data_IF_058197059317
#
_entry.id   IF_058197059317
#
_cell.length_a   1.000
_cell.length_b   1.000
_cell.length_c   1.000
_cell.angle_alpha   90.00
_cell.angle_beta   90.00
_cell.angle_gamma   90.00
#
_symmetry.space_group_name_H-M   'P 1'
#
loop_
_entity.id
_entity.type
_entity.pdbx_description
1 polymer ?
#
# COMPACT_ATOMS: atom_id res chain seq x y z
N UNK A 1 -25.77 -35.59 -3.06
CA UNK A 1 -26.60 -34.17 -3.22
C UNK A 1 -25.49 -33.18 -2.10
N UNK A 2 -24.32 -32.22 -2.94
CA UNK A 2 -23.29 -31.47 -2.48
C UNK A 2 -23.62 -30.71 -2.62
N UNK A 3 -24.28 -29.77 -1.43
CA UNK A 3 -24.39 -28.25 -1.39
C UNK A 3 -23.17 -27.77 -1.79
N UNK A 4 -23.02 -27.07 -2.80
CA UNK A 4 -22.01 -25.98 -3.11
C UNK A 4 -22.20 -25.16 -2.59
N UNK A 5 -21.67 -24.55 -1.31
CA UNK A 5 -21.48 -23.10 -0.42
C UNK A 5 -20.84 -22.19 -1.58
N UNK A 6 -21.27 -21.81 -2.63
CA UNK A 6 -20.47 -20.23 -3.33
C UNK A 6 -20.98 -19.05 -2.28
N UNK A 7 -20.18 -18.56 -1.23
CA UNK A 7 -20.39 -17.48 -0.90
C UNK A 7 -20.32 -16.63 -1.88
N UNK A 8 -21.65 -16.03 -1.82
CA UNK A 8 -21.73 -14.89 -2.73
C UNK A 8 -20.96 -13.64 -2.61
N UNK A 9 -20.30 -12.85 -3.21
CA UNK A 9 -19.92 -11.47 -3.16
C UNK A 9 -20.93 -10.41 -2.55
N UNK A 10 -21.12 -10.29 -1.39
CA UNK A 10 -21.65 -9.19 -0.77
C UNK A 10 -21.27 -7.88 -0.43
N UNK A 11 -21.34 -7.27 -1.97
CA UNK A 11 -21.16 -5.96 -2.46
C UNK A 11 -21.72 -4.87 -1.92
N UNK A 12 -21.67 -4.02 -1.00
CA UNK A 12 -22.13 -2.93 -1.02
C UNK A 12 -22.87 -1.62 -1.74
N UNK A 13 -24.01 -1.71 -1.74
CA UNK A 13 -24.41 -0.93 -2.81
C UNK A 13 -23.34 0.39 -2.64
N UNK A 14 -22.30 1.07 -3.90
CA UNK A 14 -21.13 1.39 -4.42
C UNK A 14 -20.14 1.38 -3.48
N UNK A 15 -18.88 1.47 -4.23
CA UNK A 15 -17.66 0.95 -3.39
C UNK A 15 -17.51 2.98 -3.38
N UNK A 16 -16.32 2.78 -2.09
CA UNK A 16 -16.09 4.55 -1.88
C UNK A 16 -14.43 4.59 -2.58
N UNK A 17 -13.88 5.05 -2.29
CA UNK A 17 -12.89 5.18 -2.89
C UNK A 17 -12.36 6.16 -2.33
N UNK A 18 -10.61 5.61 -1.82
CA UNK A 18 -9.93 6.19 -1.15
C UNK A 18 -8.42 6.63 -1.53
N UNK A 19 -8.04 6.13 -3.17
CA UNK A 19 -6.79 6.67 -2.90
C UNK A 19 -6.17 8.01 -3.60
N UNK A 20 -5.36 8.54 -3.90
CA UNK A 20 -4.31 9.37 -3.86
C UNK A 20 -5.17 10.05 -5.48
N UNK A 21 -4.68 8.60 -6.29
CA UNK A 21 -5.17 9.16 -8.17
C UNK A 21 -6.06 8.04 -8.64
N UNK A 22 -7.00 7.97 -7.60
CA UNK A 22 -8.25 6.49 -8.20
C UNK A 22 -7.40 5.21 -8.47
N UNK A 23 -6.17 5.10 -8.51
CA UNK A 23 -5.87 4.06 -8.37
C UNK A 23 -7.06 2.28 -8.24
N UNK A 24 -7.99 2.91 -7.03
CA UNK A 24 -8.62 1.58 -6.39
C UNK A 24 -9.86 1.53 -7.04
N UNK A 25 -10.38 2.76 -8.06
CA UNK A 25 -11.57 2.82 -9.04
C UNK A 25 -11.02 1.96 -10.08
N UNK A 26 -9.50 2.22 -10.71
CA UNK A 26 -9.13 1.61 -11.89
C UNK A 26 -8.88 0.48 -11.29
N UNK A 27 -8.77 -0.43 -10.45
CA UNK A 27 -8.31 -1.41 -10.28
C UNK A 27 -9.99 -2.12 -10.00
N UNK A 28 -10.40 -1.75 -9.16
CA UNK A 28 -12.24 -2.12 -9.17
C UNK A 28 -12.85 -2.62 -10.69
N UNK A 29 -12.74 -1.32 -11.34
CA UNK A 29 -13.55 -1.52 -12.87
C UNK A 29 -12.66 -2.12 -13.50
N UNK A 30 -11.55 -2.30 -13.56
CA UNK A 30 -10.77 -2.97 -14.67
C UNK A 30 -10.64 -4.64 -14.22
N UNK A 31 -11.10 -5.25 -13.09
CA UNK A 31 -10.30 -5.94 -12.44
C UNK A 31 -11.24 -7.18 -11.31
N UNK A 32 -12.02 -6.04 -10.44
CA UNK A 32 -13.19 -6.79 -9.34
C UNK A 32 -14.11 -6.62 -9.70
N UNK A 33 -14.91 -5.65 -10.64
CA UNK A 33 -16.08 -5.62 -10.93
C UNK A 33 -16.85 -6.44 -11.65
N UNK A 34 -16.41 -7.34 -12.89
CA UNK A 34 -17.04 -8.41 -13.79
C UNK A 34 -16.03 -9.55 -13.85
N UNK A 35 -16.13 -10.56 -13.41
CA UNK A 35 -17.32 -10.75 -12.70
C UNK A 35 -17.31 -10.47 -11.01
N UNK A 36 -17.86 -10.18 -9.79
CA UNK A 36 -17.46 -9.40 -8.79
C UNK A 36 -16.58 -10.42 -8.03
N UNK A 37 -15.52 -10.05 -7.60
CA UNK A 37 -14.33 -10.68 -6.78
C UNK A 37 -13.90 -10.12 -5.62
N UNK A 38 -14.57 -11.20 -4.55
CA UNK A 38 -14.44 -11.08 -3.17
C UNK A 38 -13.64 -12.24 -2.40
N UNK A 39 -12.99 -11.52 -1.33
CA UNK A 39 -12.31 -12.96 -0.17
C UNK A 39 -11.29 -13.32 -0.91
N UNK A 40 -9.89 -12.38 -1.53
CA UNK A 40 -9.19 -12.64 -1.62
C UNK A 40 -7.95 -12.06 -1.22
N UNK A 41 -6.80 -11.74 -1.31
CA UNK A 41 -5.65 -11.20 -0.68
C UNK A 41 -5.23 -10.08 -1.54
N UNK A 42 -4.52 -9.07 -1.07
CA UNK A 42 -4.08 -7.98 -1.17
C UNK A 42 -3.03 -7.61 -0.59
N UNK A 43 -1.91 -7.49 -1.39
CA UNK A 43 -0.62 -7.10 -1.15
C UNK A 43 -0.40 -5.67 -1.99
N UNK A 44 -0.06 -4.97 -0.78
CA UNK A 44 0.05 -3.70 -0.79
C UNK A 44 1.91 -2.87 -0.49
N UNK A 45 2.37 -2.74 -1.71
CA UNK A 45 3.69 -2.35 -1.13
C UNK A 45 4.34 -0.87 -1.19
N UNK A 46 4.53 -0.26 -0.42
CA UNK A 46 4.50 1.07 0.14
C UNK A 46 3.04 1.66 0.48
N UNK A 47 2.83 0.99 1.36
CA UNK A 47 1.26 1.28 2.02
C UNK A 47 1.22 2.48 2.70
N UNK A 48 1.97 3.63 3.29
CA UNK A 48 2.38 4.94 3.67
C UNK A 48 2.06 5.23 5.27
N UNK A 49 0.78 5.69 5.27
CA UNK A 49 0.04 5.83 6.10
C UNK A 49 -1.35 4.68 6.17
N UNK A 50 -1.26 4.25 5.22
CA UNK A 50 -2.96 3.78 5.26
C UNK A 50 -3.69 4.38 5.06
N UNK A 51 -4.23 5.96 5.18
CA UNK A 51 -5.34 6.74 4.63
C UNK A 51 -5.42 6.39 3.52
N UNK A 52 -4.26 6.70 2.17
CA UNK A 52 -4.79 7.24 1.30
C UNK A 52 -4.56 5.58 0.48
N UNK A 53 -4.76 4.58 0.67
CA UNK A 53 -4.77 3.31 0.66
C UNK A 53 -5.90 2.52 -0.33
N UNK A 54 -5.19 2.03 -1.34
CA UNK A 54 -6.38 1.45 -2.61
C UNK A 54 -6.58 0.11 -2.07
N UNK A 55 -6.12 -0.67 -1.00
CA UNK A 55 -6.38 -1.36 -0.61
C UNK A 55 -8.00 -1.40 0.34
N UNK A 56 -8.71 -0.39 0.39
CA UNK A 56 -9.90 0.04 1.19
C UNK A 56 -11.10 -0.66 0.66
N UNK A 57 -11.10 -0.90 -0.50
CA UNK A 57 -12.37 -1.00 -1.49
C UNK A 57 -12.88 -2.77 -1.00
N UNK A 58 -11.65 -3.31 -0.69
CA UNK A 58 -12.05 -4.98 -0.81
C UNK A 58 -13.14 -5.74 0.37
N UNK A 59 -14.42 -6.21 -0.51
CA UNK A 59 -15.25 -6.79 -0.17
C UNK A 59 -14.33 -8.20 0.74
N UNK A 60 -14.41 -8.15 1.91
CA UNK A 60 -13.81 -9.25 2.80
C UNK A 60 -12.33 -9.70 2.14
N UNK A 61 -11.87 -9.37 1.61
CA UNK A 61 -10.13 -9.23 1.52
C UNK A 61 -9.72 -8.75 2.55
N UNK A 62 -8.34 -9.93 2.48
CA UNK A 62 -7.43 -9.92 3.79
C UNK A 62 -6.43 -8.75 2.81
N UNK A 63 -5.93 -8.01 3.90
CA UNK A 63 -4.76 -6.51 3.43
C UNK A 63 -3.28 -7.28 3.95
N UNK A 64 -2.26 -7.28 3.39
CA UNK A 64 -1.26 -7.69 3.43
C UNK A 64 -0.43 -6.15 3.10
N UNK A 65 -0.09 -5.34 3.74
CA UNK A 65 0.76 -4.09 3.43
C UNK A 65 2.10 -4.01 4.19
N UNK A 66 2.99 -3.54 3.10
CA UNK A 66 4.45 -3.23 3.86
C UNK A 66 4.68 -1.72 3.37
N UNK A 67 5.27 -1.30 4.47
CA UNK A 67 5.90 -0.18 4.28
C UNK A 67 7.54 0.03 5.32
N UNK A 68 8.54 0.21 4.37
CA UNK A 68 10.03 0.56 4.85
C UNK A 68 10.00 1.81 5.65
N UNK A 69 9.44 2.77 5.86
CA UNK A 69 9.68 3.66 6.31
C UNK A 69 9.03 3.40 7.12
N UNK A 70 9.84 3.28 9.04
CA UNK A 70 9.35 3.24 10.41
C UNK A 70 8.15 4.31 10.53
N UNK A 71 8.26 5.63 10.10
CA UNK A 71 7.62 6.53 10.90
C UNK A 71 5.88 6.30 10.21
N UNK A 72 6.19 6.09 8.65
CA UNK A 72 4.86 4.97 8.19
C UNK A 72 4.58 4.15 9.05
N UNK A 73 4.81 3.51 9.11
CA UNK A 73 4.46 2.54 9.32
C UNK A 73 4.05 2.51 10.94
N UNK A 74 4.53 2.84 11.63
CA UNK A 74 3.90 3.32 13.13
C UNK A 74 2.37 3.79 12.97
N UNK A 75 2.45 4.94 11.68
CA UNK A 75 0.67 5.42 11.71
C UNK A 75 0.21 4.23 10.74
N UNK A 76 0.58 3.64 10.13
CA UNK A 76 -0.09 2.39 9.18
C UNK A 76 -0.91 1.49 10.35
N UNK A 77 0.12 1.49 11.62
CA UNK A 77 -0.04 -0.15 12.32
C UNK A 77 -1.62 0.71 12.84
N UNK A 78 -1.80 1.82 13.48
CA UNK A 78 -2.98 3.11 13.89
C UNK A 78 -4.46 3.04 12.98
N UNK A 79 -3.80 3.00 11.60
CA UNK A 79 -4.99 3.56 10.83
C UNK A 79 -5.30 2.09 10.00
N UNK A 80 -4.99 1.35 10.23
CA UNK A 80 -5.15 0.07 9.60
C UNK A 80 -5.13 -1.27 10.33
N UNK A 81 -5.89 -1.27 11.65
CA UNK A 81 -5.82 -2.41 12.36
C UNK A 81 -6.47 -3.20 12.35
N UNK A 82 -6.71 -3.71 11.39
CA UNK A 82 -7.15 -5.53 10.62
C UNK A 82 -6.52 -5.82 9.47
N UNK A 83 -5.15 -5.11 9.14
CA UNK A 83 -4.44 -5.69 7.96
C UNK A 83 -3.52 -6.72 8.75
N UNK A 84 -2.97 -7.49 7.82
CA UNK A 84 -1.48 -7.86 8.71
C UNK A 84 -0.12 -6.75 7.74
N UNK A 85 0.48 -6.85 8.55
CA UNK A 85 1.27 -5.15 8.13
C UNK A 85 2.74 -5.51 8.68
N UNK A 86 3.46 -5.21 7.74
CA UNK A 86 5.39 -5.83 7.53
C UNK A 86 6.02 -4.37 7.41
N UNK A 87 6.79 -3.79 8.29
CA UNK A 87 7.71 -3.16 8.50
C UNK A 87 8.90 -3.50 7.67
N UNK A 88 8.87 -3.66 6.12
CA UNK A 88 10.19 -3.95 5.60
C UNK A 88 10.38 -3.22 4.47
N UNK A 89 11.26 -3.35 3.86
CA UNK A 89 11.59 -3.36 2.11
C UNK A 89 11.35 -4.49 1.72
N UNK A 90 10.67 -4.08 0.50
CA UNK A 90 11.01 -5.55 -0.71
C UNK A 90 11.86 -5.29 -1.54
N UNK A 91 13.37 -6.00 -1.57
CA UNK A 91 14.34 -6.27 -2.36
C UNK A 91 15.03 -7.59 -2.51
N UNK A 92 16.30 -7.32 -3.28
CA UNK A 92 16.58 -8.56 -3.65
C UNK A 92 17.88 -9.21 -2.38
N UNK A 93 18.16 -7.96 -2.13
CA UNK A 93 19.37 -8.07 -1.32
C UNK A 93 18.75 -8.04 -0.42
N UNK A 94 19.52 -8.60 1.71
CA UNK A 94 19.24 -8.38 2.62
C UNK A 94 19.02 -7.59 3.30
N UNK A 95 19.98 -6.41 3.23
CA UNK A 95 19.96 -4.70 3.52
C UNK A 95 19.92 -4.03 2.44
N UNK A 96 19.34 -2.63 2.69
CA UNK A 96 19.12 -1.60 1.22
C UNK A 96 18.85 -0.50 2.14
N UNK A 97 19.52 0.43 1.66
CA UNK A 97 19.55 2.15 1.77
C UNK A 97 18.21 2.60 1.68
N UNK A 98 17.14 2.94 2.57
CA UNK A 98 15.80 3.72 2.41
C UNK A 98 16.46 5.26 2.66
N UNK A 99 16.13 6.12 2.57
CA UNK A 99 16.14 7.44 1.99
C UNK A 99 15.17 8.41 2.16
N UNK A 100 15.01 9.92 2.57
CA UNK A 100 13.98 10.56 2.84
C UNK A 100 12.89 10.29 3.60
N UNK A 101 11.76 11.00 3.24
CA UNK A 101 10.41 10.66 4.91
C UNK A 101 9.22 10.81 3.75
N UNK A 102 8.36 10.38 4.23
CA UNK A 102 6.75 10.63 3.69
C UNK A 102 6.26 9.87 2.55
N UNK A 103 5.80 10.45 1.94
CA UNK A 103 5.35 9.86 0.36
C UNK A 103 6.78 9.97 -0.57
N UNK A 104 7.46 10.31 -0.22
CA UNK A 104 8.51 10.59 -1.23
C UNK A 104 9.65 9.90 -0.95
N UNK A 105 10.47 9.08 -0.23
CA UNK A 105 11.15 8.34 0.48
C UNK A 105 11.67 7.02 -0.73
N UNK A 106 12.86 6.56 -0.34
CA UNK A 106 13.19 5.47 -1.49
C UNK A 106 14.08 4.90 -1.06
N UNK A 107 14.30 3.65 -2.06
CA UNK A 107 15.53 3.02 -1.73
C UNK A 107 16.79 3.88 -2.74
N UNK A 108 17.36 4.32 -1.78
CA UNK A 108 18.34 5.01 -2.91
C UNK A 108 19.33 5.13 -4.26
N UNK A 109 19.95 3.67 -4.16
CA UNK A 109 20.39 2.94 -5.71
C UNK A 109 19.11 3.10 -6.84
N UNK A 110 18.25 2.86 -6.23
CA UNK A 110 16.80 3.03 -7.55
C UNK A 110 16.03 3.96 -7.67
N UNK A 111 16.94 5.02 -6.85
CA UNK A 111 16.22 6.47 -6.96
C UNK A 111 17.29 7.22 -8.25
N UNK A 112 16.16 7.52 -8.64
CA UNK A 112 16.77 9.09 -10.16
C UNK A 112 17.30 10.33 -9.66
N UNK A 113 18.59 10.64 -9.96
CA UNK A 113 19.34 11.59 -9.34
C UNK A 113 18.50 12.98 -9.27
N UNK A 114 17.47 13.02 -10.31
CA UNK A 114 16.21 14.25 -10.26
C UNK A 114 15.53 13.97 -8.42
N UNK A 115 15.02 13.11 -8.96
CA UNK A 115 13.91 12.58 -7.54
C UNK A 115 14.72 12.62 -6.22
N UNK A 116 16.04 12.31 -6.08
CA UNK A 116 16.73 12.58 -4.88
C UNK A 116 17.40 13.74 -4.52
N UNK A 117 17.21 14.70 -5.36
CA UNK A 117 17.64 15.91 -5.65
C UNK A 117 16.85 17.56 -4.83
N UNK A 118 15.80 16.59 -5.76
CA UNK A 118 14.13 17.46 -5.86
C UNK A 118 13.81 17.41 -4.48
N UNK A 119 13.12 16.08 -3.89
CA UNK A 119 12.69 15.09 -2.41
C UNK A 119 13.24 14.70 -1.47
N UNK A 120 15.01 14.38 -1.38
CA UNK A 120 15.22 13.93 -0.22
C UNK A 120 16.30 14.81 0.30
N UNK A 121 16.43 15.46 1.72
CA UNK A 121 16.78 16.32 2.42
C UNK A 121 18.06 16.14 2.65
N UNK A 122 19.28 16.73 1.92
CA UNK A 122 20.59 15.94 1.84
C UNK A 122 20.81 16.75 3.65
N UNK A 123 20.41 16.00 4.57
CA UNK A 123 20.83 16.51 5.75
C UNK A 123 22.22 16.82 6.07
N UNK A 124 22.73 18.29 6.26
CA UNK A 124 24.08 18.92 5.93
C UNK A 124 23.97 18.84 7.63
N UNK A 125 25.42 17.83 7.70
CA UNK A 125 25.76 17.55 9.33
C UNK A 125 26.73 18.60 9.29
N UNK A 126 27.13 19.09 8.72
CA UNK A 126 28.35 20.23 9.12
C UNK A 126 28.24 21.54 7.31
N UNK A 127 27.07 22.00 7.41
CA UNK A 127 27.00 23.46 6.36
C UNK A 127 28.33 24.43 7.36
N UNK A 128 29.15 24.65 7.37
CA UNK A 128 29.68 25.98 7.51
C UNK A 128 29.30 27.17 6.59
#
# INVERSE_FOLDING_TARGET
MTTSFFSTCDIPNLPIFHSQSREDAALYERFYKNPPKCHGTIVEMGALDGQLSFSRIVYGWTSILVEANRYNFKRLVKNRPHSIKYNTAICRQEHIEFVGSEAVGGIENYMSEKHNKGWIPKFCENCC
#
